data_IF_522258701902
#
_entry.id   IF_522258701902
#
_cell.length_a   1.000
_cell.length_b   1.000
_cell.length_c   1.000
_cell.angle_alpha   90.00
_cell.angle_beta   90.00
_cell.angle_gamma   90.00
#
_symmetry.space_group_name_H-M   'P 1'
#
loop_
_entity.id
_entity.type
_entity.pdbx_description
1 polymer ?
#
# COMPACT_ATOMS: atom_id res chain seq x y z
N UNK A 1 10.78 -46.80 -58.34
CA UNK A 1 11.24 -46.55 -58.20
C UNK A 1 10.32 -45.30 -57.04
N UNK A 2 9.73 -45.92 -55.97
CA UNK A 2 9.03 -44.55 -55.28
C UNK A 2 9.85 -44.14 -54.31
N UNK A 3 10.10 -42.58 -54.51
CA UNK A 3 10.94 -41.70 -53.95
C UNK A 3 10.05 -41.19 -52.76
N UNK A 4 10.00 -41.47 -51.36
CA UNK A 4 9.30 -41.66 -50.05
C UNK A 4 10.00 -39.84 -49.65
N UNK A 5 8.97 -38.75 -50.29
CA UNK A 5 9.19 -37.38 -49.24
C UNK A 5 9.52 -37.34 -48.06
N UNK A 6 10.39 -37.44 -46.92
CA UNK A 6 10.05 -37.12 -45.45
C UNK A 6 10.24 -36.10 -45.21
N UNK A 7 8.50 -35.64 -44.49
CA UNK A 7 8.24 -34.30 -44.35
C UNK A 7 8.77 -34.15 -42.38
N UNK A 8 9.79 -33.34 -42.51
CA UNK A 8 10.62 -32.77 -41.16
C UNK A 8 9.55 -31.60 -40.38
N UNK A 9 8.51 -31.90 -39.71
CA UNK A 9 7.85 -30.83 -38.83
C UNK A 9 8.86 -30.34 -38.05
N UNK A 10 8.72 -29.11 -37.98
CA UNK A 10 9.56 -28.65 -36.88
C UNK A 10 8.63 -27.96 -35.68
N UNK A 11 9.41 -28.20 -34.74
CA UNK A 11 8.47 -27.72 -33.74
C UNK A 11 8.79 -26.75 -33.01
N UNK A 12 8.55 -25.29 -33.78
CA UNK A 12 8.89 -24.17 -32.85
C UNK A 12 8.38 -24.22 -31.29
N UNK A 13 9.36 -24.28 -30.32
CA UNK A 13 9.23 -24.35 -28.58
C UNK A 13 9.04 -22.64 -28.78
N UNK A 14 7.59 -21.93 -28.67
CA UNK A 14 7.51 -20.78 -28.08
C UNK A 14 8.06 -20.66 -26.66
N UNK A 15 9.17 -19.87 -26.56
CA UNK A 15 9.74 -19.77 -24.84
C UNK A 15 8.12 -19.04 -24.75
N UNK A 16 8.05 -18.73 -23.59
CA UNK A 16 7.11 -17.71 -22.66
C UNK A 16 7.68 -16.60 -22.79
N UNK A 17 7.27 -15.58 -23.34
CA UNK A 17 7.74 -14.31 -23.16
C UNK A 17 8.40 -13.95 -21.73
N UNK A 18 9.16 -13.54 -21.62
CA UNK A 18 9.32 -13.12 -20.11
C UNK A 18 9.53 -12.10 -19.51
N UNK A 19 8.02 -11.05 -19.03
CA UNK A 19 7.52 -9.68 -18.44
C UNK A 19 9.27 -9.18 -18.17
N UNK A 20 8.94 -8.02 -19.04
CA UNK A 20 10.57 -7.30 -18.67
C UNK A 20 10.31 -6.32 -17.42
N UNK A 21 11.51 -6.22 -16.53
CA UNK A 21 11.11 -5.38 -15.33
C UNK A 21 10.18 -4.01 -14.98
N UNK A 22 8.94 -4.05 -14.12
CA UNK A 22 8.04 -2.98 -14.34
C UNK A 22 8.69 -2.15 -13.20
N UNK A 23 8.48 -0.38 -13.34
CA UNK A 23 8.97 0.35 -12.33
C UNK A 23 7.74 0.70 -11.70
N UNK A 24 7.77 1.14 -10.38
CA UNK A 24 6.83 1.99 -9.82
C UNK A 24 6.66 2.91 -8.79
N UNK A 25 6.40 3.84 -8.10
CA UNK A 25 6.78 4.67 -7.11
C UNK A 25 5.57 4.58 -6.10
N UNK A 26 6.55 4.71 -4.83
CA UNK A 26 6.19 4.78 -3.55
C UNK A 26 6.07 6.14 -2.87
N UNK A 27 4.99 6.62 -2.19
CA UNK A 27 5.37 8.01 -1.52
C UNK A 27 4.05 7.86 -0.51
N UNK A 28 4.71 8.93 0.37
CA UNK A 28 3.36 8.40 1.78
C UNK A 28 3.89 9.87 3.12
N UNK A 29 2.88 10.12 3.98
CA UNK A 29 3.20 10.99 4.42
C UNK A 29 3.59 12.33 4.49
N UNK A 30 3.18 12.85 3.71
CA UNK A 30 3.11 14.41 2.54
C UNK A 30 1.77 14.74 2.13
N UNK A 31 1.57 16.04 2.09
CA UNK A 31 1.96 16.88 2.07
C UNK A 31 2.36 17.33 3.71
N UNK A 32 2.80 17.60 4.92
CA UNK A 32 2.68 18.37 6.32
C UNK A 32 2.99 19.77 6.66
N UNK A 33 3.80 20.05 5.63
CA UNK A 33 3.91 21.67 5.57
C UNK A 33 3.54 22.42 4.69
N UNK A 34 3.61 24.09 4.39
CA UNK A 34 2.75 24.53 3.32
C UNK A 34 4.22 24.85 2.52
N UNK A 35 5.30 24.27 2.67
CA UNK A 35 6.59 24.12 1.89
C UNK A 35 6.34 22.26 1.13
N UNK A 36 5.83 21.50 1.69
CA UNK A 36 5.43 20.47 0.89
C UNK A 36 4.83 20.18 -0.14
N UNK A 37 3.61 21.36 0.38
CA UNK A 37 1.94 21.51 -0.25
C UNK A 37 2.35 21.81 -1.93
N UNK A 38 3.29 23.24 -1.65
CA UNK A 38 3.64 24.06 -2.91
C UNK A 38 4.17 22.95 -3.78
N UNK A 39 5.51 22.09 -3.02
CA UNK A 39 6.12 21.07 -4.19
C UNK A 39 5.44 20.07 -4.34
N UNK A 40 4.91 19.43 -3.71
CA UNK A 40 3.72 18.37 -4.22
C UNK A 40 3.50 17.79 -5.77
N UNK A 41 3.00 18.93 -6.24
CA UNK A 41 3.09 18.92 -7.70
C UNK A 41 3.98 18.37 -8.75
N UNK A 42 5.29 19.02 -7.99
CA UNK A 42 6.97 19.01 -8.87
C UNK A 42 7.32 17.68 -8.02
N UNK A 43 7.05 16.89 -7.16
CA UNK A 43 7.21 15.65 -6.92
C UNK A 43 6.62 14.82 -7.44
N UNK A 44 5.09 14.71 -7.92
CA UNK A 44 4.36 13.94 -8.69
C UNK A 44 4.86 14.62 -10.11
N UNK A 45 5.19 15.44 -10.84
CA UNK A 45 6.04 15.75 -12.22
C UNK A 45 7.19 14.82 -12.48
N UNK A 46 8.12 14.82 -11.28
CA UNK A 46 9.44 14.08 -11.00
C UNK A 46 8.60 12.72 -11.46
N UNK A 47 7.92 11.96 -10.71
CA UNK A 47 7.61 10.52 -10.81
C UNK A 47 7.15 10.39 -12.51
N UNK A 48 6.14 11.40 -12.72
CA UNK A 48 5.72 11.28 -14.10
C UNK A 48 6.97 11.11 -15.25
N UNK A 49 7.70 11.78 -15.24
CA UNK A 49 8.92 11.82 -16.05
C UNK A 49 9.86 10.40 -15.69
N UNK A 50 10.03 9.53 -15.04
CA UNK A 50 10.47 8.68 -15.07
C UNK A 50 9.98 7.23 -15.18
N UNK A 51 8.95 7.34 -16.60
CA UNK A 51 7.76 6.39 -17.18
C UNK A 51 7.45 5.07 -15.55
N UNK A 52 6.87 5.50 -14.96
CA UNK A 52 6.26 4.46 -13.72
C UNK A 52 5.41 4.04 -14.77
N UNK A 53 5.16 2.10 -14.17
CA UNK A 53 3.44 1.71 -14.57
C UNK A 53 2.21 2.62 -14.05
N UNK A 54 2.79 2.69 -12.54
CA UNK A 54 1.69 3.67 -11.45
C UNK A 54 2.45 3.68 -10.38
N UNK A 55 2.26 4.69 -9.79
CA UNK A 55 2.59 5.17 -7.90
C UNK A 55 1.68 5.24 -7.20
N UNK A 56 2.05 4.53 -5.84
CA UNK A 56 1.17 4.61 -4.74
C UNK A 56 1.29 5.19 -3.63
N UNK A 57 0.39 6.31 -3.43
CA UNK A 57 0.36 6.76 -2.00
C UNK A 57 -0.06 6.03 -1.02
N UNK A 58 0.73 6.21 0.91
CA UNK A 58 0.59 5.16 1.94
C UNK A 58 -0.07 5.82 2.44
N UNK A 59 -0.75 6.91 2.52
CA UNK A 59 -1.94 7.69 3.19
C UNK A 59 -1.53 8.91 3.80
N UNK A 60 -1.67 9.23 4.84
CA UNK A 60 -1.74 10.83 5.62
C UNK A 60 -1.15 11.55 4.78
N UNK A 61 -2.29 11.92 4.11
CA UNK A 61 -2.25 13.63 2.91
C UNK A 61 -2.32 14.73 3.17
N UNK A 62 -1.96 14.58 5.03
CA UNK A 62 -2.40 15.74 5.76
C UNK A 62 -1.32 15.45 7.00
N UNK A 63 -0.80 16.80 7.68
CA UNK A 63 -0.07 16.30 9.01
C UNK A 63 -1.16 16.38 10.15
N UNK A 64 -0.79 15.12 11.39
CA UNK A 64 -1.85 15.00 12.50
C UNK A 64 -2.27 16.20 13.18
N UNK A 65 -1.58 17.71 12.71
CA UNK A 65 -2.16 18.50 13.45
C UNK A 65 -3.05 19.37 12.62
N UNK A 66 -3.37 19.29 11.16
CA UNK A 66 -4.30 19.79 10.46
C UNK A 66 -5.80 19.94 10.01
N UNK A 67 -6.33 20.68 9.87
CA UNK A 67 -7.62 20.70 9.84
C UNK A 67 -8.37 19.56 9.00
N UNK A 68 -9.20 18.16 9.09
CA UNK A 68 -9.76 17.59 8.17
C UNK A 68 -11.20 17.87 7.25
N UNK A 69 -10.58 18.99 7.22
CA UNK A 69 -12.23 20.05 6.36
C UNK A 69 -11.91 19.67 4.87
N UNK A 70 -13.24 19.19 4.26
CA UNK A 70 -13.49 19.20 3.20
C UNK A 70 -12.71 19.58 1.85
N UNK A 71 -12.03 21.08 1.77
CA UNK A 71 -10.87 21.69 0.87
C UNK A 71 -9.85 20.98 1.16
N UNK A 72 -9.42 20.63 2.60
CA UNK A 72 -8.10 20.32 2.53
C UNK A 72 -7.59 18.55 1.64
N UNK A 73 -8.74 18.05 1.93
CA UNK A 73 -8.73 16.88 1.11
C UNK A 73 -9.52 16.69 -0.35
N UNK A 74 -10.46 17.56 -0.66
CA UNK A 74 -10.79 17.99 -1.77
C UNK A 74 -9.27 18.44 -2.91
N UNK A 75 -8.36 19.73 -2.28
CA UNK A 75 -7.07 20.22 -2.48
C UNK A 75 -6.67 18.78 -3.17
N UNK A 76 -5.94 18.15 -2.29
CA UNK A 76 -4.76 16.75 -2.14
C UNK A 76 -5.57 16.13 -3.46
N UNK A 77 -7.05 15.40 -3.38
CA UNK A 77 -7.50 15.02 -4.55
C UNK A 77 -7.11 15.44 -6.19
N UNK A 78 -7.45 16.65 -6.09
CA UNK A 78 -7.43 17.67 -6.83
C UNK A 78 -5.88 17.73 -7.19
N UNK A 79 -4.68 17.24 -6.97
CA UNK A 79 -3.62 17.36 -7.06
C UNK A 79 -2.98 16.25 -7.64
N UNK A 80 -3.66 15.20 -7.00
CA UNK A 80 -3.60 13.14 -7.57
C UNK A 80 -4.33 13.01 -9.25
N UNK A 81 -4.95 13.71 -9.01
CA UNK A 81 -5.84 13.65 -10.18
C UNK A 81 -5.22 14.04 -11.44
N UNK A 82 -4.32 15.15 -11.44
CA UNK A 82 -3.44 15.94 -12.23
C UNK A 82 -2.19 15.01 -12.54
N UNK A 83 -1.75 14.02 -11.86
CA UNK A 83 -0.40 12.70 -11.90
C UNK A 83 -0.87 12.39 -13.44
N UNK A 84 -0.11 12.36 -14.23
CA UNK A 84 -0.08 11.19 -15.87
C UNK A 84 0.23 10.16 -15.11
N UNK A 85 0.91 9.63 -13.89
CA UNK A 85 0.84 8.66 -13.46
C UNK A 85 -0.45 8.10 -13.08
N UNK A 86 -0.79 6.76 -13.81
CA UNK A 86 -1.82 6.23 -12.48
C UNK A 86 -1.52 6.44 -10.70
N UNK A 87 -2.16 6.64 -10.19
CA UNK A 87 -2.10 7.14 -8.80
C UNK A 87 -3.14 6.06 -7.78
N UNK A 88 -2.26 5.43 -7.30
CA UNK A 88 -3.31 4.61 -5.88
C UNK A 88 -2.81 5.04 -4.80
N UNK A 89 -4.05 5.39 -3.85
CA UNK A 89 -4.58 6.28 -2.51
C UNK A 89 -4.36 4.95 -1.51
N UNK A 90 -3.80 4.90 -0.91
CA UNK A 90 -4.22 3.77 0.51
C UNK A 90 -4.95 5.12 1.63
N UNK A 91 -5.47 5.12 2.52
CA UNK A 91 -5.61 5.94 3.88
C UNK A 91 -5.00 5.90 4.68
N UNK A 92 -4.40 7.06 5.28
CA UNK A 92 -4.03 7.38 6.58
C UNK A 92 -4.76 7.32 7.95
N UNK A 93 -4.21 7.38 8.85
CA UNK A 93 -4.98 7.99 10.36
C UNK A 93 -5.20 9.33 10.24
N UNK A 94 -4.08 10.21 10.09
CA UNK A 94 -4.48 11.53 10.25
C UNK A 94 -5.53 12.21 9.05
N UNK A 95 -6.06 11.48 7.77
CA UNK A 95 -7.25 12.35 7.03
C UNK A 95 -8.37 11.49 7.51
N UNK A 96 -8.77 10.67 8.53
CA UNK A 96 -9.90 10.14 9.03
C UNK A 96 -10.14 9.86 10.45
N UNK A 97 -9.33 8.52 11.28
CA UNK A 97 -9.31 8.45 12.56
C UNK A 97 -9.37 9.65 13.31
N UNK A 98 -8.09 10.09 12.69
CA UNK A 98 -6.91 11.57 14.12
C UNK A 98 -8.27 13.05 14.05
N UNK A 99 -9.35 12.65 12.76
CA UNK A 99 -10.31 13.65 12.84
C UNK A 99 -10.93 14.46 14.15
N UNK A 100 -11.22 13.38 14.65
CA UNK A 100 -12.36 13.92 15.72
C UNK A 100 -11.32 14.56 16.82
N UNK A 101 -9.76 14.82 16.79
CA UNK A 101 -8.98 15.75 17.14
C UNK A 101 -9.57 16.97 17.55
N UNK A 102 -9.15 17.99 18.67
CA UNK A 102 -9.68 19.72 18.61
C UNK A 102 -8.82 20.20 17.59
N UNK A 103 -7.82 20.36 17.41
CA UNK A 103 -6.69 20.77 16.61
C UNK A 103 -7.02 20.60 15.06
N UNK A 104 -7.64 19.26 14.76
CA UNK A 104 -8.01 18.58 13.34
C UNK A 104 -9.51 19.19 12.99
N UNK A 105 -10.56 19.89 13.94
CA UNK A 105 -11.55 20.05 13.73
C UNK A 105 -12.90 19.43 13.81
N UNK A 106 -12.63 18.77 15.33
CA UNK A 106 -13.78 17.37 15.54
C UNK A 106 -14.32 16.82 14.75
N UNK A 107 -14.01 16.43 13.90
CA UNK A 107 -14.99 15.59 13.21
C UNK A 107 -15.12 14.37 13.38
N UNK A 108 -16.24 13.64 12.93
CA UNK A 108 -16.51 12.12 13.09
C UNK A 108 -15.61 11.09 11.88
N UNK A 109 -14.81 10.51 12.90
CA UNK A 109 -14.14 9.48 12.16
C UNK A 109 -14.72 8.71 10.98
N UNK A 110 -15.41 8.00 11.26
CA UNK A 110 -16.75 7.39 10.38
C UNK A 110 -17.29 8.41 8.78
N UNK A 111 -17.65 9.54 9.65
CA UNK A 111 -18.26 10.49 8.22
C UNK A 111 -16.79 11.54 7.14
N UNK A 112 -15.57 11.35 8.27
CA UNK A 112 -14.40 11.30 7.50
C UNK A 112 -14.05 10.15 6.37
N UNK A 113 -14.01 9.27 6.67
CA UNK A 113 -13.66 7.74 6.05
C UNK A 113 -14.99 7.80 5.00
N UNK A 114 -16.06 8.21 5.02
CA UNK A 114 -17.14 7.85 3.82
C UNK A 114 -16.80 9.09 2.84
N UNK A 115 -16.06 10.42 3.41
CA UNK A 115 -15.95 11.47 2.38
C UNK A 115 -14.90 10.80 1.60
N UNK A 116 -13.84 10.00 2.13
CA UNK A 116 -13.02 9.27 1.35
C UNK A 116 -13.48 8.44 0.37
N UNK A 117 -13.96 7.29 0.85
CA UNK A 117 -15.16 6.43 0.41
C UNK A 117 -15.72 6.99 -1.18
N UNK A 118 -16.35 8.28 -0.76
CA UNK A 118 -17.05 8.66 -2.37
C UNK A 118 -16.38 9.39 -2.91
N UNK A 119 -14.75 10.14 -2.97
CA UNK A 119 -14.61 10.78 -3.01
C UNK A 119 -12.80 10.47 -4.41
N UNK A 120 -12.18 9.95 -3.12
CA UNK A 120 -10.88 9.01 -3.69
C UNK A 120 -11.43 7.77 -4.73
N UNK A 121 -12.42 6.64 -4.17
CA UNK A 121 -12.60 5.58 -4.43
C UNK A 121 -14.23 5.64 -5.24
N UNK A 122 -14.29 6.87 -6.01
CA UNK A 122 -15.60 6.80 -6.45
C UNK A 122 -15.60 5.52 -7.75
N UNK A 123 -14.74 5.35 -8.03
CA UNK A 123 -14.94 4.07 -9.67
C UNK A 123 -13.55 2.77 -9.08
N UNK A 124 -13.49 2.32 -10.05
CA UNK A 124 -13.05 0.49 -10.04
C UNK A 124 -11.50 1.42 -10.63
N UNK A 125 -11.00 2.81 -10.69
CA UNK A 125 -9.51 3.13 -11.66
C UNK A 125 -8.87 3.82 -10.69
N UNK A 126 -7.57 3.79 -10.59
CA UNK A 126 -6.55 4.31 -9.62
C UNK A 126 -6.69 6.24 -10.70
N UNK A 127 -6.47 7.01 -9.58
CA UNK A 127 -6.50 8.72 -9.88
C UNK A 127 -5.22 8.86 -10.86
N UNK A 128 -5.49 10.03 -10.96
CA UNK A 128 -4.09 10.72 -12.39
C UNK A 128 -5.18 10.24 -13.51
N UNK A 129 -4.22 10.48 -14.80
CA UNK A 129 -4.81 10.98 -16.21
C UNK A 129 -4.83 9.50 -17.26
N UNK A 130 -4.14 8.83 -16.84
CA UNK A 130 -3.32 7.47 -17.32
C UNK A 130 -4.54 6.36 -16.54
N UNK A 131 -5.35 5.93 -17.07
CA UNK A 131 -6.04 4.98 -16.42
C UNK A 131 -5.40 3.25 -16.00
N UNK A 132 -6.02 2.84 -14.73
CA UNK A 132 -5.39 1.71 -14.32
C UNK A 132 -6.48 0.95 -13.91
N UNK A 133 -6.60 -0.32 -14.18
CA UNK A 133 -7.86 -1.30 -13.41
C UNK A 133 -7.61 -1.51 -12.17
N UNK A 134 -8.36 -1.33 -11.21
CA UNK A 134 -8.08 -2.09 -9.54
C UNK A 134 -9.07 -2.63 -9.43
N UNK A 135 -9.08 -4.47 -9.12
CA UNK A 135 -10.11 -4.98 -8.66
C UNK A 135 -10.39 -4.57 -6.75
N UNK A 136 -11.49 -3.77 -6.86
CA UNK A 136 -11.91 -3.64 -4.97
C UNK A 136 -12.90 -4.36 -4.59
N UNK A 137 -12.22 -4.45 -3.25
CA UNK A 137 -12.86 -5.77 -2.15
C UNK A 137 -14.54 -4.92 -2.02
N UNK A 138 -15.08 -3.87 -2.53
CA UNK A 138 -16.45 -3.53 -2.53
C UNK A 138 -17.21 -4.22 -3.59
N UNK A 139 -16.56 -5.03 -4.64
CA UNK A 139 -17.29 -5.92 -5.67
C UNK A 139 -18.14 -7.15 -5.40
N UNK A 140 -17.68 -7.38 -3.76
CA UNK A 140 -18.50 -8.40 -2.96
C UNK A 140 -19.41 -7.59 -2.39
N UNK A 141 -20.76 -8.29 -2.88
CA UNK A 141 -21.65 -7.74 -1.66
C UNK A 141 -21.50 -7.81 -0.12
N UNK A 142 -20.72 -8.29 0.38
CA UNK A 142 -20.50 -9.28 1.64
C UNK A 142 -19.28 -7.67 2.32
N UNK A 143 -18.63 -7.30 1.17
CA UNK A 143 -17.81 -6.23 1.33
C UNK A 143 -18.25 -4.73 0.97
N UNK A 144 -19.31 -4.36 0.55
CA UNK A 144 -19.91 -3.38 -0.71
C UNK A 144 -19.21 -2.00 0.27
N UNK A 145 -18.94 -1.69 1.58
CA UNK A 145 -18.48 -0.56 2.30
C UNK A 145 -16.95 -0.55 1.78
N UNK A 146 -16.23 -1.50 1.63
CA UNK A 146 -14.74 -1.31 1.51
C UNK A 146 -13.78 -0.80 0.37
N UNK A 147 -14.59 0.15 -0.36
CA UNK A 147 -13.64 0.66 -1.74
C UNK A 147 -12.41 0.70 -1.58
N UNK A 148 -11.76 1.36 -0.34
CA UNK A 148 -10.30 1.68 -0.27
C UNK A 148 -9.90 0.04 -0.58
N UNK A 149 -10.22 -0.93 -0.41
CA UNK A 149 -9.26 -1.98 -0.26
C UNK A 149 -9.22 -2.44 -1.87
N UNK A 150 -8.13 -2.53 -2.15
CA UNK A 150 -7.51 -2.58 -3.93
C UNK A 150 -6.54 -3.59 -4.37
N UNK A 151 -6.53 -3.94 -5.14
CA UNK A 151 -5.39 -5.16 -5.59
C UNK A 151 -5.56 -4.76 -7.17
N UNK A 152 -4.05 -5.61 -7.25
CA UNK A 152 -4.08 -5.20 -8.64
C UNK A 152 -2.34 -6.07 -9.12
N UNK A 153 -2.78 -6.56 -10.96
CA UNK A 153 -1.76 -7.37 -10.73
C UNK A 153 -0.29 -6.51 -11.86
N UNK A 154 0.74 -6.28 -11.79
CA UNK A 154 1.53 -6.11 -12.65
C UNK A 154 3.00 -6.45 -12.54
N UNK A 155 3.55 -6.72 -13.70
CA UNK A 155 5.06 -6.91 -13.51
C UNK A 155 5.03 -8.35 -13.32
N UNK A 156 4.18 -8.85 -13.44
CA UNK A 156 4.30 -10.50 -12.90
C UNK A 156 3.83 -10.66 -11.47
N UNK A 157 3.59 -9.66 -10.68
CA UNK A 157 3.58 -9.89 -9.31
C UNK A 157 2.04 -9.32 -8.91
N UNK A 158 1.47 -9.64 -7.61
CA UNK A 158 -0.05 -8.65 -7.04
C UNK A 158 0.44 -8.04 -6.05
N UNK A 159 -0.16 -6.87 -6.29
CA UNK A 159 -0.04 -5.58 -5.19
C UNK A 159 -1.67 -5.45 -4.93
N UNK A 160 -1.22 -5.08 -3.03
CA UNK A 160 -2.45 -5.28 -2.24
C UNK A 160 -2.57 -3.56 -1.91
N UNK A 161 -3.95 -3.04 -1.84
CA UNK A 161 -3.66 -1.91 -0.79
C UNK A 161 -4.87 -2.34 0.36
N UNK A 162 -4.50 -1.82 1.11
CA UNK A 162 -5.49 -1.92 2.77
C UNK A 162 -5.61 -0.98 3.61
N UNK A 163 -6.99 -0.52 3.87
CA UNK A 163 -7.33 0.09 5.08
C UNK A 163 -6.79 -0.33 6.22
N UNK A 164 -5.46 0.20 6.69
CA UNK A 164 -4.87 -0.18 8.04
C UNK A 164 -3.98 0.85 8.61
N UNK A 165 -4.72 1.97 9.18
CA UNK A 165 -4.11 3.20 9.53
C UNK A 165 -3.15 3.16 10.98
N UNK A 166 -2.62 4.31 11.27
CA UNK A 166 -2.22 4.42 12.53
C UNK A 166 -3.11 5.03 13.39
N UNK A 167 -2.97 5.22 14.22
CA UNK A 167 -3.66 5.50 15.88
C UNK A 167 -4.23 4.21 15.91
N UNK A 168 -3.46 3.03 16.37
CA UNK A 168 -3.55 1.77 16.82
C UNK A 168 -4.87 1.32 15.96
N UNK A 169 -4.76 1.24 14.95
CA UNK A 169 -5.98 0.96 14.04
C UNK A 169 -6.92 1.32 14.29
N UNK A 170 -7.52 2.52 14.84
CA UNK A 170 -9.05 2.91 14.93
C UNK A 170 -9.35 1.78 16.21
N UNK A 171 -8.46 1.15 16.77
CA UNK A 171 -8.86 -0.29 18.10
C UNK A 171 -10.11 0.73 18.88
N UNK A 172 -9.46 2.01 19.49
CA UNK A 172 -10.07 2.33 20.54
C UNK A 172 -11.48 3.40 20.24
N UNK A 173 -11.56 3.99 19.01
CA UNK A 173 -12.53 5.06 18.51
C UNK A 173 -11.98 6.30 19.06
N UNK A 174 -12.89 7.31 19.05
CA UNK A 174 -12.29 8.63 19.94
C UNK A 174 -12.08 8.46 21.48
N UNK A 175 -12.49 7.44 21.89
CA UNK A 175 -11.91 6.72 23.38
C UNK A 175 -10.19 6.16 23.66
N UNK A 176 -10.32 7.34 24.46
CA UNK A 176 -8.82 7.47 25.40
C UNK A 176 -8.46 6.11 26.08
N UNK A 177 -9.33 5.28 26.24
CA UNK A 177 -8.80 3.43 26.31
C UNK A 177 -10.61 2.71 26.17
N UNK A 178 -10.09 1.83 26.17
CA UNK A 178 -11.42 0.59 26.27
C UNK A 178 -11.41 -0.33 25.26
N UNK A 179 -12.29 -1.22 24.98
CA UNK A 179 -12.35 -2.05 24.11
C UNK A 179 -12.38 -1.86 23.02
N UNK A 180 -12.53 -2.82 21.61
CA UNK A 180 -12.28 -2.90 20.28
C UNK A 180 -13.90 -1.91 19.80
N UNK A 181 -13.74 -0.60 19.08
CA UNK A 181 -15.50 -0.06 18.41
C UNK A 181 -15.17 -1.35 17.03
N UNK A 182 -16.90 -1.11 16.77
CA UNK A 182 -17.75 -1.56 16.12
C UNK A 182 -17.05 -1.26 14.38
N UNK A 183 -16.67 -0.22 14.30
CA UNK A 183 -15.70 -0.03 13.01
C UNK A 183 -14.77 -0.83 12.75
N UNK A 184 -13.71 -0.68 13.61
CA UNK A 184 -12.43 -1.36 13.91
C UNK A 184 -12.93 -2.97 13.57
N UNK A 185 -13.74 -3.72 14.01
CA UNK A 185 -14.20 -5.16 14.37
C UNK A 185 -14.52 -5.12 12.72
N UNK A 186 -15.82 -4.72 12.14
CA UNK A 186 -16.04 -4.75 10.75
C UNK A 186 -15.11 -4.99 9.71
N UNK A 187 -14.36 -3.40 10.01
CA UNK A 187 -12.87 -3.24 8.78
C UNK A 187 -12.29 -4.49 9.24
N UNK A 188 -11.44 -4.56 10.00
CA UNK A 188 -10.96 -6.26 10.69
C UNK A 188 -11.54 -6.96 9.74
N UNK A 189 -12.61 -7.30 9.96
CA UNK A 189 -13.43 -8.92 9.39
C UNK A 189 -13.23 -8.68 7.69
N UNK A 190 -13.37 -7.40 7.19
CA UNK A 190 -13.22 -7.07 5.75
C UNK A 190 -11.80 -7.32 5.35
N UNK A 191 -10.40 -6.83 6.03
CA UNK A 191 -9.53 -6.61 5.72
C UNK A 191 -8.78 -8.19 6.03
N UNK A 192 -9.39 -9.02 7.19
CA UNK A 192 -8.64 -10.17 7.59
C UNK A 192 -9.13 -11.35 5.66
N UNK A 193 -10.37 -10.75 5.41
CA UNK A 193 -10.51 -11.96 3.92
C UNK A 193 -10.23 -11.43 2.72
N UNK A 194 -9.62 -10.18 2.69
CA UNK A 194 -9.15 -9.36 1.96
C UNK A 194 -7.62 -9.90 1.51
N UNK A 195 -7.11 -9.59 2.65
CA UNK A 195 -5.48 -10.27 2.77
C UNK A 195 -5.55 -12.02 2.48
N UNK A 196 -6.08 -12.81 2.92
CA UNK A 196 -6.36 -14.43 2.64
C UNK A 196 -6.62 -14.47 1.31
N UNK A 197 -7.58 -13.38 0.20
CA UNK A 197 -7.79 -13.81 -0.66
C UNK A 197 -6.68 -13.53 -1.74
N UNK A 198 -6.13 -12.44 -1.05
CA UNK A 198 -5.09 -12.23 -2.06
C UNK A 198 -3.21 -13.12 -2.27
N UNK A 199 -3.65 -13.83 -0.90
CA UNK A 199 -2.39 -14.69 -0.80
C UNK A 199 -3.06 -15.84 -1.96
N UNK A 200 -4.42 -16.28 -1.72
CA UNK A 200 -5.00 -17.27 -2.48
C UNK A 200 -4.77 -17.11 -3.97
N UNK A 201 -5.20 -15.81 -4.02
CA UNK A 201 -5.11 -15.85 -5.64
C UNK A 201 -3.48 -15.90 -6.40
N UNK A 202 -2.77 -14.99 -5.45
CA UNK A 202 -1.08 -15.38 -5.68
C UNK A 202 -0.83 -16.76 -6.02
N UNK A 203 -0.97 -17.55 -4.90
CA UNK A 203 -1.03 -19.19 -5.03
C UNK A 203 -1.31 -19.55 -6.05
N UNK A 204 -2.87 -19.62 -6.31
CA UNK A 204 -3.52 -20.00 -7.55
C UNK A 204 -3.01 -19.69 -8.80
N UNK A 205 -2.21 -18.61 -8.94
CA UNK A 205 -1.70 -17.83 -10.26
C UNK A 205 -0.12 -18.03 -10.36
N UNK A 206 0.55 -18.94 -8.98
CA UNK A 206 1.53 -19.21 -8.83
C UNK A 206 2.87 -17.55 -9.31
N UNK A 207 2.52 -16.34 -8.47
CA UNK A 207 2.88 -15.26 -8.33
C UNK A 207 4.27 -15.48 -7.39
N UNK A 208 5.20 -15.16 -7.98
CA UNK A 208 6.64 -15.14 -7.44
C UNK A 208 6.49 -14.25 -6.08
N UNK A 209 5.37 -12.98 -6.13
CA UNK A 209 5.69 -11.90 -5.11
C UNK A 209 4.44 -11.24 -4.62
N UNK A 210 4.30 -10.85 -3.55
CA UNK A 210 3.28 -9.87 -3.42
C UNK A 210 3.77 -8.89 -2.58
N UNK A 211 3.07 -7.41 -2.99
CA UNK A 211 3.00 -6.15 -2.57
C UNK A 211 2.13 -5.25 -1.83
N UNK A 212 1.79 -5.64 -0.20
CA UNK A 212 0.94 -5.51 0.11
C UNK A 212 1.49 -3.49 0.81
N UNK A 213 0.67 -2.74 0.72
CA UNK A 213 0.44 -1.32 0.86
C UNK A 213 -0.83 -1.07 2.04
N UNK A 214 -0.17 -0.02 3.26
CA UNK A 214 -0.79 0.13 4.26
C UNK A 214 -0.42 1.11 4.84
N UNK A 215 -1.13 1.96 5.76
CA UNK A 215 -0.21 3.27 6.05
C UNK A 215 0.28 2.88 7.64
N UNK A 216 -0.19 2.35 8.54
CA UNK A 216 0.43 2.25 9.50
C UNK A 216 1.78 1.37 9.68
N UNK A 217 2.61 1.88 10.49
CA UNK A 217 3.55 1.07 11.26
C UNK A 217 3.00 0.34 12.00
N UNK A 218 2.96 -1.33 12.18
CA UNK A 218 1.80 -2.03 12.55
C UNK A 218 2.89 -2.33 14.06
N UNK A 219 4.57 -2.35 14.25
CA UNK A 219 5.27 -2.02 15.41
C UNK A 219 5.52 -3.76 15.21
N UNK A 220 6.71 -4.19 14.03
CA UNK A 220 7.28 -5.81 14.09
C UNK A 220 7.95 -5.58 15.59
N UNK A 221 8.96 -4.79 15.99
CA UNK A 221 9.64 -5.15 17.57
C UNK A 221 8.73 -5.22 18.54
N UNK A 222 7.48 -4.53 18.74
CA UNK A 222 6.75 -5.23 20.61
C UNK A 222 6.04 -6.66 19.87
N UNK A 223 5.38 -6.96 18.40
CA UNK A 223 4.93 -8.17 18.32
C UNK A 223 5.92 -9.51 18.43
N UNK A 224 7.76 -9.19 18.04
CA UNK A 224 8.32 -10.00 18.29
C UNK A 224 8.70 -10.18 20.06
N UNK A 225 8.62 -9.25 20.66
CA UNK A 225 8.66 -9.40 22.06
C UNK A 225 7.23 -9.79 23.23
N UNK A 226 6.55 -10.44 21.80
CA UNK A 226 5.14 -10.89 22.17
C UNK A 226 4.18 -9.68 22.72
N UNK A 227 4.24 -8.53 22.44
CA UNK A 227 3.21 -7.64 22.64
C UNK A 227 2.49 -6.78 21.80
N UNK A 228 2.16 -7.13 20.57
CA UNK A 228 1.68 -6.62 19.56
C UNK A 228 0.74 -4.92 20.08
N UNK A 229 0.54 -3.90 19.35
CA UNK A 229 -0.50 -3.09 19.72
C UNK A 229 -1.94 -4.30 19.21
N UNK A 230 -2.78 -3.77 20.46
CA UNK A 230 -3.82 -4.42 20.10
C UNK A 230 -5.37 -4.69 18.46
N UNK A 231 -4.70 -3.43 18.20
CA UNK A 231 -5.09 -2.65 16.55
C UNK A 231 -4.83 -3.42 15.62
N UNK A 232 -3.31 -4.11 16.08
CA UNK A 232 -2.80 -4.65 14.42
C UNK A 232 -2.20 -5.78 15.23
N UNK A 233 -2.57 -6.52 15.83
CA UNK A 233 -2.77 -8.11 16.50
C UNK A 233 -2.77 -9.35 15.90
N UNK A 234 -4.71 -9.00 15.30
CA UNK A 234 -4.84 -9.75 14.01
C UNK A 234 -4.25 -9.77 12.58
N UNK A 235 -3.88 -8.68 12.48
CA UNK A 235 -3.34 -8.38 11.42
C UNK A 235 -1.80 -8.92 10.80
N UNK A 236 -0.69 -8.72 12.15
CA UNK A 236 0.56 -9.00 12.40
C UNK A 236 0.60 -10.72 11.96
N UNK A 237 -0.54 -11.51 12.79
CA UNK A 237 -0.42 -12.89 13.36
C UNK A 237 -0.81 -13.43 11.71
N UNK A 238 -2.03 -13.05 11.03
CA UNK A 238 -2.72 -13.38 9.66
C UNK A 238 -1.11 -13.07 8.74
N UNK A 239 -0.63 -11.72 8.42
CA UNK A 239 0.45 -11.69 7.23
C UNK A 239 1.57 -12.67 8.12
N UNK A 240 2.14 -13.00 9.04
CA UNK A 240 3.03 -13.73 8.85
C UNK A 240 2.59 -15.46 8.70
N UNK A 241 1.51 -15.42 9.01
CA UNK A 241 0.77 -17.23 8.99
C UNK A 241 1.26 -17.49 7.27
N UNK A 242 0.45 -16.36 6.71
CA UNK A 242 -0.11 -16.81 5.08
C UNK A 242 1.67 -16.41 4.70
N UNK A 243 2.77 -15.08 5.14
CA UNK A 243 4.12 -15.42 4.45
C UNK A 243 4.83 -16.73 4.80
N UNK A 244 4.63 -16.95 5.74
CA UNK A 244 5.32 -18.65 6.12
C UNK A 244 4.78 -19.42 4.95
N UNK A 245 3.30 -19.19 4.48
CA UNK A 245 2.95 -20.74 3.73
C UNK A 245 3.29 -19.87 2.26
N UNK A 246 3.59 -19.06 2.13
CA UNK A 246 4.17 -18.65 0.67
C UNK A 246 5.07 -18.19 0.20
N UNK A 247 5.58 -18.99 -1.11
CA UNK A 247 7.02 -19.76 -1.58
C UNK A 247 7.71 -18.60 -2.44
N UNK A 248 6.72 -17.10 -2.72
CA UNK A 248 7.76 -16.31 -3.08
C UNK A 248 7.73 -15.11 -2.02
N UNK A 249 8.15 -13.91 -2.34
CA UNK A 249 8.15 -12.75 -1.53
C UNK A 249 7.53 -12.05 -1.06
N UNK A 250 7.46 -11.16 -0.32
CA UNK A 250 6.10 -10.53 0.77
C UNK A 250 7.15 -9.52 0.38
N UNK A 251 6.03 -8.38 0.51
CA UNK A 251 6.62 -7.41 0.74
C UNK A 251 5.45 -6.11 1.80
N UNK A 252 5.80 -5.55 2.92
CA UNK A 252 4.89 -4.93 3.33
C UNK A 252 5.63 -3.05 3.22
N UNK A 253 4.50 -2.39 1.87
CA UNK A 253 4.61 -1.15 2.59
C UNK A 253 4.00 -0.28 3.61
N UNK A 254 4.70 0.76 4.29
CA UNK A 254 3.98 1.37 4.97
C UNK A 254 4.68 2.84 5.17
N UNK A 255 3.93 3.68 5.49
CA UNK A 255 4.76 5.00 6.42
C UNK A 255 4.58 5.03 7.72
N UNK A 256 3.93 6.22 8.30
CA UNK A 256 3.59 6.64 9.71
C UNK A 256 4.30 7.21 10.48
N UNK A 257 5.76 6.57 10.75
CA UNK A 257 6.98 6.71 11.80
C UNK A 257 7.88 7.72 11.22
N UNK A 258 7.55 7.93 9.53
CA UNK A 258 8.87 8.55 9.19
C UNK A 258 10.15 8.53 8.82
N UNK A 259 10.24 6.94 9.30
CA UNK A 259 11.71 6.69 9.38
C UNK A 259 12.03 5.36 7.75
N UNK A 260 12.10 6.31 6.78
CA UNK A 260 12.73 5.35 5.74
C UNK A 260 13.81 4.06 6.07
N UNK A 261 13.45 3.15 5.74
CA UNK A 261 14.00 2.00 6.14
C UNK A 261 13.46 0.86 5.50
N UNK A 262 14.25 -0.10 5.04
CA UNK A 262 14.25 -1.46 4.33
C UNK A 262 14.79 -2.77 5.21
N UNK A 263 13.46 -3.29 5.40
CA UNK A 263 14.61 -4.41 6.29
C UNK A 263 13.87 -5.51 6.29
N UNK A 264 14.26 -6.93 6.99
CA UNK A 264 13.53 -7.68 7.42
C UNK A 264 12.92 -8.13 8.71
N UNK A 265 12.17 -7.20 9.21
CA UNK A 265 11.69 -7.66 11.17
C UNK A 265 10.72 -8.47 11.26
N UNK A 266 10.39 -9.47 10.41
CA UNK A 266 9.41 -10.39 11.04
C UNK A 266 9.94 -11.58 11.45
N UNK A 267 9.60 -11.97 12.51
CA UNK A 267 10.24 -13.48 13.27
C UNK A 267 8.87 -14.57 13.22
N UNK A 268 9.62 -15.53 13.41
CA UNK A 268 8.52 -16.84 13.61
C UNK A 268 8.77 -16.57 15.78
N UNK A 269 7.55 -16.80 15.97
CA UNK A 269 7.11 -16.51 17.20
C UNK A 269 7.73 -17.68 18.25
N UNK A 270 8.02 -18.79 17.35
CA UNK A 270 8.22 -20.20 18.41
C UNK A 270 9.84 -20.32 18.32
N UNK A 271 10.82 -20.25 16.98
CA UNK A 271 11.97 -20.40 16.64
C UNK A 271 12.69 -19.26 16.88
N UNK A 272 11.63 -18.05 16.76
CA UNK A 272 13.15 -16.65 16.90
C UNK A 272 13.72 -16.45 15.55
N UNK A 273 13.65 -17.33 14.41
CA UNK A 273 14.04 -16.80 13.57
C UNK A 273 13.60 -15.88 12.35
N UNK A 274 14.26 -15.33 11.89
CA UNK A 274 13.62 -14.10 10.42
C UNK A 274 13.06 -15.01 9.52
N UNK A 275 11.67 -14.10 9.01
CA UNK A 275 10.94 -14.74 8.19
C UNK A 275 11.72 -14.37 6.84
N UNK A 276 12.42 -15.12 6.17
CA UNK A 276 13.48 -14.25 5.01
C UNK A 276 12.91 -14.02 4.07
N UNK A 277 11.61 -14.70 3.34
CA UNK A 277 10.54 -13.90 2.36
C UNK A 277 9.65 -12.73 2.57
N UNK A 278 9.94 -12.57 3.83
CA UNK A 278 9.31 -11.09 4.24
C UNK A 278 10.44 -9.97 4.30
N UNK A 279 10.16 -8.72 3.69
CA UNK A 279 10.66 -7.46 3.63
C UNK A 279 9.47 -6.52 4.07
N UNK A 280 10.00 -5.69 5.00
CA UNK A 280 9.30 -4.44 5.20
C UNK A 280 9.93 -3.27 4.44
N UNK A 281 9.24 -2.86 3.86
CA UNK A 281 9.59 -0.99 3.38
C UNK A 281 8.72 0.36 4.00
N UNK A 282 9.49 0.82 4.72
CA UNK A 282 9.16 2.59 5.15
C UNK A 282 9.20 3.44 4.05
N UNK A 283 8.17 4.27 3.39
CA UNK A 283 8.36 4.96 2.93
C UNK A 283 9.12 6.19 3.29
N UNK A 284 9.61 7.28 2.61
CA UNK A 284 9.83 8.69 3.24
C UNK A 284 8.60 9.57 3.23
N UNK A 285 9.30 10.27 4.11
CA UNK A 285 7.51 10.91 5.09
C UNK A 285 8.37 12.55 5.75
N UNK A 286 7.44 13.49 5.88
CA UNK A 286 7.89 14.83 6.40
C UNK A 286 8.57 14.22 7.83
N UNK A 287 9.50 14.87 7.96
CA UNK A 287 9.95 16.54 7.31
C UNK A 287 10.72 16.07 6.23
N UNK A 288 11.19 14.60 5.42
CA UNK A 288 11.91 14.31 4.45
C UNK A 288 10.92 14.34 3.37
N UNK A 289 11.17 14.69 2.19
CA UNK A 289 10.74 14.76 1.06
C UNK A 289 11.12 13.97 -0.15
N UNK A 290 10.45 13.21 -0.76
CA UNK A 290 10.91 12.59 -1.69
C UNK A 290 9.91 11.13 -2.18
N UNK A 291 10.68 10.30 -2.43
CA UNK A 291 9.62 9.42 -3.01
C UNK A 291 10.96 8.15 -2.89
N UNK A 292 9.92 6.91 -3.58
CA UNK A 292 10.97 5.32 -3.39
C UNK A 292 10.81 4.94 -4.58
N UNK A 293 11.76 4.33 -5.33
CA UNK A 293 11.03 3.85 -6.85
C UNK A 293 11.60 2.46 -6.43
N UNK A 294 10.25 1.67 -6.97
CA UNK A 294 10.21 0.67 -7.07
C UNK A 294 10.30 -0.60 -8.02
N UNK A 295 10.98 -1.54 -8.51
CA UNK A 295 11.02 -2.20 -9.30
C UNK A 295 10.54 -3.76 -9.06
N UNK A 296 9.75 -4.69 -9.85
CA UNK A 296 9.01 -5.75 -9.95
C UNK A 296 9.91 -6.49 -11.17
N UNK A 297 10.29 -7.47 -11.02
CA UNK A 297 11.50 -8.46 -11.67
C UNK A 297 10.98 -9.90 -11.53
N UNK A 298 9.47 -10.42 -11.75
CA UNK A 298 9.37 -11.58 -11.84
C UNK A 298 10.72 -13.10 -11.85
N UNK A 299 11.21 -12.42 -12.87
CA UNK A 299 12.67 -12.98 -12.75
C UNK A 299 13.66 -13.51 -11.85
N UNK A 300 13.77 -12.54 -11.28
CA UNK A 300 14.59 -12.06 -10.16
C UNK A 300 14.37 -12.76 -9.14
N UNK A 301 15.21 -13.53 -8.01
CA UNK A 301 14.55 -14.21 -6.79
C UNK A 301 14.41 -13.24 -5.91
N UNK A 302 14.44 -12.17 -5.61
CA UNK A 302 14.25 -11.44 -4.88
C UNK A 302 12.90 -10.60 -4.74
N UNK A 303 12.42 -10.74 -6.46
CA UNK A 303 11.25 -9.87 -6.70
C UNK A 303 11.24 -8.28 -6.94
N UNK A 304 11.22 -8.05 -5.75
CA UNK A 304 11.08 -6.58 -5.54
C UNK A 304 12.71 -5.97 -5.15
N UNK A 305 12.91 -4.66 -5.69
CA UNK A 305 13.98 -3.83 -5.16
C UNK A 305 13.40 -2.41 -5.07
N UNK A 306 14.04 -1.92 -4.60
CA UNK A 306 13.28 -0.20 -3.38
C UNK A 306 14.75 0.45 -4.11
N UNK A 307 14.90 1.90 -4.36
CA UNK A 307 15.69 3.19 -4.67
C UNK A 307 15.22 4.43 -3.96
N UNK A 308 15.44 5.14 -2.91
CA UNK A 308 14.92 6.07 -2.29
C UNK A 308 15.74 7.14 -3.18
N UNK A 309 14.31 7.93 -3.24
CA UNK A 309 14.79 9.68 -3.98
C UNK A 309 14.29 10.72 -3.35
N UNK A 310 15.54 11.26 -2.63
CA UNK A 310 15.06 12.61 -1.65
C UNK A 310 15.73 13.52 -2.50
N UNK A 311 14.56 14.66 -1.97
CA UNK A 311 14.59 16.11 -1.94
C UNK A 311 15.33 16.63 -1.42
N UNK A 312 16.06 17.78 -1.67
CA UNK A 312 16.77 18.65 -0.57
C UNK A 312 15.87 19.77 -0.28
N UNK A 313 15.29 19.73 1.01
CA UNK A 313 14.47 20.90 1.29
C UNK A 313 15.58 22.01 1.64
N UNK A 314 15.26 23.17 0.89
CA UNK A 314 15.98 24.89 1.26
C UNK A 314 16.22 24.84 2.75
N UNK A 315 14.91 24.66 3.19
CA UNK A 315 15.30 24.73 4.42
C UNK A 315 16.00 23.76 5.79
N UNK A 316 16.83 23.04 5.47
CA UNK A 316 18.06 22.73 5.94
C UNK A 316 17.79 21.15 6.94
N UNK A 317 16.21 20.60 6.46
CA UNK A 317 16.18 19.10 7.13
C UNK A 317 17.07 18.10 6.30
#
# INVERSE_FOLDING_TARGET
MKRILALTIATLLTLPAQAEPLTFGLFGDTPYSHWERENLPDLIAEMDRENLAFVVHDGDVKNGSSVCSDEVLKDILAVFQKSATPLVYVPGDNEWTDCHRSNNGNYDPAERLGKLRAWFFSNDLALGQRPLKLERQSTDPAFAAYRENVRWEAGGALFVGMNVPGSDNNFNGTRRSGGPVAEFIERGAANKAWLAQAFALARSKKLPGILIVIQANPGFHAANAGNPGPGYRDFLTQLREETQSFSGQVVLVHGDTHRHQINQPMEDPNTKETVRNFTRMETIGSPFFGWVKGTVDATDPQVFRFSPRFWKNPQGY
#
